data_IF_492579163444
#
_entry.id   IF_492579163444
#
_cell.length_a   1.000
_cell.length_b   1.000
_cell.length_c   1.000
_cell.angle_alpha   90.00
_cell.angle_beta   90.00
_cell.angle_gamma   90.00
#
_symmetry.space_group_name_H-M   'P 1'
#
loop_
_entity.id
_entity.type
_entity.pdbx_description
1 polymer ?
#
# COMPACT_ATOMS: atom_id res chain seq x y z
N UNK A 1 -34.83 1.45 25.39
CA UNK A 1 -34.97 0.24 25.78
C UNK A 1 -34.22 -0.36 26.69
N UNK A 2 -34.84 -1.22 27.62
CA UNK A 2 -33.75 -2.06 28.86
C UNK A 2 -33.38 -3.02 27.97
N UNK A 3 -32.97 -4.01 26.86
CA UNK A 3 -32.48 -4.79 26.56
C UNK A 3 -31.06 -4.03 25.84
N UNK A 4 -30.93 -3.06 25.38
CA UNK A 4 -29.62 -2.44 24.43
C UNK A 4 -29.02 -2.01 25.45
N UNK A 5 -29.44 -1.50 26.85
CA UNK A 5 -28.62 -1.29 28.18
C UNK A 5 -27.66 -2.22 28.68
N UNK A 6 -29.11 -3.91 28.70
CA UNK A 6 -28.63 -4.79 29.31
C UNK A 6 -27.28 -5.32 28.63
N UNK A 7 -27.33 -5.43 27.29
CA UNK A 7 -26.68 -5.80 26.22
C UNK A 7 -25.23 -5.01 26.89
N UNK A 8 -24.96 -3.85 26.76
CA UNK A 8 -23.80 -2.89 26.78
C UNK A 8 -23.45 -3.50 27.88
N UNK A 9 -24.22 -3.48 29.10
CA UNK A 9 -23.63 -3.53 30.73
C UNK A 9 -23.28 -5.19 30.61
N UNK A 10 -23.77 -6.02 30.21
CA UNK A 10 -22.97 -7.64 29.89
C UNK A 10 -21.98 -7.14 29.26
N UNK A 11 -21.40 -6.71 28.09
CA UNK A 11 -20.04 -6.62 27.41
C UNK A 11 -19.28 -5.85 28.56
N UNK A 12 -19.89 -4.89 29.29
CA UNK A 12 -18.64 -4.07 30.28
C UNK A 12 -18.49 -4.98 31.52
N UNK A 13 -19.24 -5.96 31.86
CA UNK A 13 -18.89 -6.62 32.83
C UNK A 13 -17.67 -7.72 32.82
N UNK A 14 -17.75 -7.76 31.35
CA UNK A 14 -16.46 -8.96 30.62
C UNK A 14 -15.45 -8.44 30.98
N UNK A 15 -15.60 -6.60 31.01
CA UNK A 15 -14.31 -5.85 30.86
C UNK A 15 -13.96 -6.25 28.98
N UNK A 16 -15.12 -6.06 28.18
CA UNK A 16 -14.46 -6.12 26.77
C UNK A 16 -15.10 -5.01 26.01
N UNK A 17 -14.49 -3.99 25.63
CA UNK A 17 -14.48 -2.88 24.98
C UNK A 17 -14.87 -3.40 23.64
N UNK A 18 -15.36 -2.48 22.58
CA UNK A 18 -16.43 -2.51 21.57
C UNK A 18 -14.98 -3.12 20.76
N UNK A 19 -13.62 -2.48 20.81
CA UNK A 19 -12.92 -3.04 19.85
C UNK A 19 -12.70 -4.59 19.85
N UNK A 20 -12.53 -4.81 21.16
CA UNK A 20 -12.07 -6.29 21.00
C UNK A 20 -13.22 -7.55 20.92
N UNK A 21 -14.34 -6.51 20.74
CA UNK A 21 -16.01 -7.51 20.35
C UNK A 21 -16.28 -7.77 19.30
N UNK A 22 -15.41 -6.32 18.47
CA UNK A 22 -15.03 -6.70 16.57
C UNK A 22 -14.42 -7.88 16.45
N UNK A 23 -12.94 -7.95 17.23
CA UNK A 23 -11.78 -8.54 16.73
C UNK A 23 -12.45 -10.46 17.06
N UNK A 24 -13.53 -10.43 18.10
CA UNK A 24 -13.89 -11.92 18.54
C UNK A 24 -14.71 -11.82 17.44
N UNK A 25 -15.71 -10.96 17.32
CA UNK A 25 -17.30 -11.61 16.65
C UNK A 25 -17.15 -11.49 15.18
N UNK A 26 -16.60 -10.79 14.33
CA UNK A 26 -16.45 -10.29 13.22
C UNK A 26 -17.09 -9.25 12.81
N UNK A 27 -18.32 -8.80 13.96
CA UNK A 27 -18.93 -7.49 13.61
C UNK A 27 -18.61 -6.48 13.36
N UNK A 28 -18.60 -5.11 12.76
CA UNK A 28 -17.65 -3.76 12.99
C UNK A 28 -17.74 -3.59 14.04
N UNK A 29 -17.66 -2.27 14.17
CA UNK A 29 -17.17 -1.80 16.01
C UNK A 29 -18.44 -0.77 15.72
N UNK A 30 -18.35 0.18 14.62
CA UNK A 30 -19.54 0.76 14.91
C UNK A 30 -21.24 0.04 14.82
N UNK A 31 -21.60 -0.81 14.11
CA UNK A 31 -22.86 -2.12 14.60
C UNK A 31 -23.04 -2.68 15.96
N UNK A 32 -21.68 -2.57 16.57
CA UNK A 32 -21.79 -3.28 17.71
C UNK A 32 -22.18 -1.93 18.74
N UNK A 33 -21.90 -0.46 18.38
CA UNK A 33 -21.85 0.56 19.09
C UNK A 33 -23.39 1.27 19.21
N UNK A 34 -23.49 0.73 17.85
CA UNK A 34 -25.08 1.32 17.64
C UNK A 34 -26.47 0.25 18.11
N UNK A 35 -25.95 -1.35 18.05
CA UNK A 35 -26.50 -2.29 19.12
C UNK A 35 -27.09 -1.53 20.36
N UNK A 36 -26.09 -1.05 20.84
CA UNK A 36 -25.97 -0.70 22.20
C UNK A 36 -26.75 0.75 22.71
N UNK A 37 -26.73 1.22 21.83
CA UNK A 37 -27.30 2.91 22.10
C UNK A 37 -28.62 3.38 20.92
N UNK A 38 -28.62 2.32 19.85
CA UNK A 38 -29.84 2.92 19.21
C UNK A 38 -31.48 2.64 19.87
N UNK A 39 -32.40 3.63 18.87
CA UNK A 39 -33.63 3.31 19.11
C UNK A 39 -35.09 1.96 19.14
N UNK A 40 -34.09 1.00 18.35
CA UNK A 40 -34.55 -0.28 17.98
C UNK A 40 -33.91 -0.92 18.38
N UNK A 41 -34.72 -2.71 18.53
CA UNK A 41 -34.64 -3.70 19.11
C UNK A 41 -32.80 -3.62 18.00
N UNK A 42 -32.28 -4.55 18.59
CA UNK A 42 -30.89 -4.53 17.58
C UNK A 42 -31.01 -6.18 16.89
N UNK A 43 -30.27 -6.64 15.77
CA UNK A 43 -30.09 -7.69 15.33
C UNK A 43 -30.02 -9.14 16.20
N UNK A 44 -30.69 -9.86 16.07
CA UNK A 44 -30.77 -11.19 17.31
C UNK A 44 -29.78 -11.65 16.94
N UNK A 45 -28.96 -12.15 15.64
CA UNK A 45 -27.72 -12.72 15.54
C UNK A 45 -26.44 -12.35 15.92
N UNK A 46 -26.86 -10.80 15.69
CA UNK A 46 -25.22 -9.96 16.25
C UNK A 46 -25.39 -10.28 17.31
N UNK A 47 -26.20 -9.97 18.39
CA UNK A 47 -26.44 -10.15 19.73
C UNK A 47 -25.71 -11.78 20.60
N UNK A 48 -26.61 -12.70 19.33
CA UNK A 48 -25.91 -13.84 20.12
C UNK A 48 -24.41 -14.28 19.16
N UNK A 49 -23.82 -13.65 18.25
CA UNK A 49 -22.39 -13.60 17.86
C UNK A 49 -21.68 -13.38 18.58
N UNK A 50 -21.61 -11.91 19.21
CA UNK A 50 -20.80 -11.14 19.91
C UNK A 50 -21.20 -11.45 21.45
N UNK A 51 -21.97 -11.57 21.98
CA UNK A 51 -22.05 -12.43 23.23
C UNK A 51 -21.34 -13.99 23.30
N UNK A 52 -21.59 -14.78 22.21
CA UNK A 52 -20.89 -16.27 22.05
C UNK A 52 -19.29 -16.02 22.19
N UNK A 53 -19.35 -14.79 21.35
CA UNK A 53 -18.01 -14.76 21.19
C UNK A 53 -17.36 -14.40 22.39
N UNK A 54 -17.19 -13.38 22.90
CA UNK A 54 -16.83 -12.76 24.43
C UNK A 54 -17.47 -13.94 25.53
N UNK A 55 -17.36 -14.97 25.29
CA UNK A 55 -17.74 -16.10 26.19
C UNK A 55 -18.85 -16.21 27.33
N UNK A 56 -19.87 -15.78 26.42
CA UNK A 56 -21.32 -16.16 27.13
C UNK A 56 -21.60 -17.53 27.05
N UNK A 57 -21.72 -18.61 27.99
CA UNK A 57 -22.22 -20.00 27.96
C UNK A 57 -23.12 -20.15 26.77
N UNK A 58 -23.49 -21.00 26.02
CA UNK A 58 -24.12 -21.30 25.02
C UNK A 58 -25.94 -21.54 25.80
N UNK A 59 -26.04 -21.37 27.12
CA UNK A 59 -27.63 -21.59 28.03
C UNK A 59 -27.82 -19.82 28.15
N UNK A 60 -26.59 -18.66 28.00
CA UNK A 60 -26.89 -17.70 28.83
C UNK A 60 -26.92 -17.07 27.60
N UNK A 61 -26.42 -17.42 26.14
CA UNK A 61 -26.91 -17.09 24.86
C UNK A 61 -28.25 -17.43 24.06
N UNK A 62 -28.91 -18.56 24.61
CA UNK A 62 -30.45 -19.66 24.67
C UNK A 62 -30.98 -17.98 25.18
N UNK A 63 -30.86 -18.14 26.35
CA UNK A 63 -31.72 -16.37 27.09
C UNK A 63 -32.10 -15.59 26.75
N UNK A 64 -30.86 -14.98 26.19
CA UNK A 64 -30.57 -13.16 25.18
C UNK A 64 -31.41 -14.22 23.63
N UNK A 65 -31.30 -14.92 23.40
CA UNK A 65 -32.41 -15.23 22.00
C UNK A 65 -33.37 -14.87 22.26
N UNK A 66 -34.23 -15.49 23.12
CA UNK A 66 -35.46 -16.18 23.48
C UNK A 66 -36.05 -14.70 24.43
N UNK A 67 -35.60 -14.08 24.94
CA UNK A 67 -36.04 -12.76 25.32
C UNK A 67 -35.58 -11.40 24.34
N UNK A 68 -34.75 -11.80 23.56
CA UNK A 68 -34.75 -11.18 22.12
C UNK A 68 -35.74 -11.14 21.12
N UNK A 69 -36.93 -12.61 20.90
CA UNK A 69 -37.70 -12.92 20.52
C UNK A 69 -39.12 -12.54 20.55
N UNK A 70 -39.19 -12.48 22.01
CA UNK A 70 -40.56 -11.62 23.33
C UNK A 70 -40.75 -10.45 23.33
N UNK A 71 -39.97 -9.81 22.86
CA UNK A 71 -39.72 -8.05 22.74
C UNK A 71 -40.09 -8.00 21.14
N UNK A 72 -39.82 -8.85 20.12
CA UNK A 72 -40.32 -8.54 19.02
C UNK A 72 -41.43 -8.91 18.63
N UNK A 73 -41.98 -10.28 19.47
CA UNK A 73 -43.45 -10.65 18.96
C UNK A 73 -44.37 -9.57 20.08
N UNK A 74 -43.89 -8.89 21.29
CA UNK A 74 -44.31 -7.92 21.47
C UNK A 74 -44.60 -6.53 21.02
N UNK A 75 -43.54 -6.18 20.09
CA UNK A 75 -43.78 -5.02 19.18
C UNK A 75 -44.71 -5.20 18.28
N UNK A 76 -44.61 -6.45 17.69
CA UNK A 76 -45.41 -7.24 16.81
C UNK A 76 -46.84 -6.64 16.90
N UNK A 77 -47.44 -7.15 18.16
CA UNK A 77 -48.73 -7.26 18.64
C UNK A 77 -49.35 -5.59 18.69
N UNK A 78 -48.22 -5.01 19.11
CA UNK A 78 -48.51 -3.50 19.13
C UNK A 78 -49.12 -1.84 17.99
N UNK A 79 -48.98 -3.08 16.80
CA UNK A 79 -49.21 -2.58 15.70
C UNK A 79 -50.70 -2.41 15.25
N UNK A 80 -51.56 -1.70 15.47
CA UNK A 80 -53.16 -1.59 15.16
C UNK A 80 -53.21 -1.91 13.86
N UNK A 81 -53.94 -2.30 13.31
CA UNK A 81 -54.61 -2.96 12.09
C UNK A 81 -54.80 -1.44 11.28
N UNK A 82 -54.77 -1.16 9.78
CA UNK A 82 -54.28 -0.01 9.59
C UNK A 82 -56.16 0.41 8.95
N UNK A 83 -56.38 1.85 9.39
CA UNK A 83 -57.54 1.96 8.71
C UNK A 83 -57.44 2.09 7.43
N UNK A 84 -59.00 1.96 6.70
CA UNK A 84 -59.50 1.56 5.70
C UNK A 84 -58.98 2.97 4.78
N UNK A 85 -57.87 3.23 3.85
CA UNK A 85 -57.41 3.55 2.63
C UNK A 85 -58.29 4.78 2.06
N UNK A 86 -58.19 5.99 2.66
CA UNK A 86 -59.03 7.35 2.11
C UNK A 86 -58.00 7.42 0.65
N UNK A 87 -58.73 7.90 -0.32
CA UNK A 87 -57.91 8.46 -1.31
C UNK A 87 -57.13 9.38 -1.40
N UNK A 88 -55.78 9.54 -1.86
CA UNK A 88 -54.63 10.10 -1.92
C UNK A 88 -54.77 11.57 -2.12
N UNK A 89 -54.37 12.56 -1.47
CA UNK A 89 -54.34 14.14 -2.61
C UNK A 89 -53.34 14.55 -3.71
N UNK A 90 -53.24 15.11 -4.36
CA UNK A 90 -52.32 15.51 -5.10
C UNK A 90 -51.13 15.81 -4.59
N UNK A 91 -50.45 15.29 -5.24
CA UNK A 91 -48.68 15.59 -4.82
C UNK A 91 -48.16 17.05 -4.52
N UNK A 92 -47.64 16.91 -3.51
CA UNK A 92 -46.80 18.35 -3.50
C UNK A 92 -45.62 18.15 -4.27
N UNK A 93 -45.83 19.22 -5.64
CA UNK A 93 -44.49 19.69 -5.87
C UNK A 93 -43.30 19.88 -5.24
N UNK A 94 -42.23 18.73 -5.22
CA UNK A 94 -41.05 18.61 -4.54
C UNK A 94 -39.95 19.48 -5.21
N UNK A 95 -39.33 20.62 -4.47
CA UNK A 95 -38.24 21.43 -4.84
C UNK A 95 -37.12 20.49 -5.05
N UNK A 96 -36.61 21.11 -6.58
CA UNK A 96 -36.02 20.47 -7.29
C UNK A 96 -34.41 20.85 -6.63
N UNK A 97 -33.98 21.42 -5.55
CA UNK A 97 -33.24 21.77 -4.17
C UNK A 97 -32.75 20.30 -3.84
N UNK A 98 -33.48 19.47 -3.38
CA UNK A 98 -33.58 18.24 -2.31
C UNK A 98 -32.31 16.85 -3.23
N UNK A 99 -33.05 16.38 -4.38
CA UNK A 99 -32.15 15.80 -5.31
C UNK A 99 -30.67 15.97 -5.70
N UNK A 100 -29.99 16.87 -5.97
CA UNK A 100 -28.98 17.71 -6.01
C UNK A 100 -27.98 17.13 -4.34
N UNK A 101 -29.02 17.42 -3.38
CA UNK A 101 -28.21 17.00 -2.21
C UNK A 101 -28.18 15.40 -1.65
N UNK A 102 -29.23 14.58 -2.29
CA UNK A 102 -28.83 12.96 -1.89
C UNK A 102 -28.15 12.81 -2.93
N UNK A 103 -27.53 12.71 -4.40
CA UNK A 103 -26.76 12.60 -4.85
C UNK A 103 -25.28 12.71 -4.89
N UNK A 104 -25.13 14.24 -4.22
CA UNK A 104 -24.26 14.47 -3.90
C UNK A 104 -23.57 13.75 -2.22
N UNK A 105 -24.37 13.68 -1.73
CA UNK A 105 -24.43 12.68 -0.55
C UNK A 105 -23.66 11.08 -0.75
N UNK A 106 -24.45 10.52 -1.65
CA UNK A 106 -23.82 9.45 -2.38
C UNK A 106 -22.36 9.01 -2.88
N UNK A 107 -22.33 10.24 -3.76
CA UNK A 107 -21.32 10.79 -4.14
C UNK A 107 -19.88 10.89 -3.68
N UNK A 108 -20.50 11.59 -2.12
CA UNK A 108 -19.51 12.10 -1.15
C UNK A 108 -19.08 10.53 -0.25
N UNK A 109 -20.15 9.35 -0.13
CA UNK A 109 -19.98 8.60 0.81
C UNK A 109 -19.04 7.54 0.12
N UNK A 110 -19.33 7.33 -1.35
CA UNK A 110 -18.79 6.33 -2.24
C UNK A 110 -17.25 7.10 -2.16
N UNK A 111 -17.20 8.53 -2.79
CA UNK A 111 -15.44 8.94 -2.33
C UNK A 111 -15.13 8.41 -1.30
N UNK A 112 -15.56 9.21 0.25
CA UNK A 112 -15.08 8.64 1.31
C UNK A 112 -14.97 7.01 1.22
N UNK A 113 -15.34 6.16 1.25
CA UNK A 113 -15.17 4.52 0.97
C UNK A 113 -14.13 4.22 0.32
N UNK A 114 -14.21 5.12 -0.98
CA UNK A 114 -12.90 4.73 -1.97
C UNK A 114 -11.47 5.28 -1.40
N UNK A 115 -11.58 6.07 -0.84
CA UNK A 115 -10.12 7.21 -0.50
C UNK A 115 -9.87 6.38 0.74
N UNK A 116 -10.74 5.70 1.73
CA UNK A 116 -10.41 4.79 3.04
C UNK A 116 -9.85 3.27 2.74
N UNK A 117 -10.42 3.26 1.36
CA UNK A 117 -10.16 1.87 0.74
C UNK A 117 -8.78 1.75 0.09
N UNK A 118 -8.90 2.91 -0.93
CA UNK A 118 -6.92 3.52 -1.48
C UNK A 118 -6.12 3.75 -0.12
N UNK A 119 -6.56 4.36 0.88
CA UNK A 119 -5.41 4.82 1.90
C UNK A 119 -5.58 3.63 2.31
N UNK A 120 -6.34 2.15 2.91
CA UNK A 120 -5.66 1.00 3.56
C UNK A 120 -5.02 0.22 3.02
N UNK A 121 -5.41 0.56 1.87
CA UNK A 121 -4.71 -0.36 0.39
C UNK A 121 -2.92 0.25 0.47
N UNK A 122 -2.46 1.57 0.38
CA UNK A 122 -1.20 2.02 0.49
C UNK A 122 -0.85 1.94 2.06
N UNK A 123 -1.37 1.87 3.15
CA UNK A 123 -0.80 1.46 3.93
C UNK A 123 -0.59 -0.19 4.44
N UNK A 124 -1.48 -1.20 4.12
CA UNK A 124 -1.06 -2.24 4.15
C UNK A 124 -0.63 -2.69 2.64
N UNK A 125 -0.14 -2.28 1.89
CA UNK A 125 1.12 -2.44 1.13
C UNK A 125 2.87 -2.68 1.97
N UNK A 126 2.62 -3.99 1.90
CA UNK A 126 4.06 -4.24 2.57
C UNK A 126 4.69 -3.62 1.87
N UNK A 127 6.05 -3.49 2.26
CA UNK A 127 7.58 -2.83 1.46
C UNK A 127 7.79 -4.15 0.33
N UNK A 128 7.17 -3.85 -0.77
CA UNK A 128 7.92 -5.64 -2.07
C UNK A 128 8.97 -6.17 -1.48
N UNK A 129 9.51 -7.18 -0.78
CA UNK A 129 10.86 -7.51 -0.62
C UNK A 129 11.66 -6.72 -1.49
N UNK A 130 13.00 -6.29 -1.76
CA UNK A 130 13.59 -5.40 -2.55
C UNK A 130 13.68 -6.07 -3.37
N UNK A 131 13.01 -6.42 -4.75
CA UNK A 131 12.80 -6.86 -5.96
C UNK A 131 14.70 -7.75 -5.79
N UNK A 132 15.14 -8.54 -6.14
CA UNK A 132 16.55 -8.97 -6.72
C UNK A 132 16.97 -7.76 -7.57
N UNK A 133 17.66 -6.83 -7.12
CA UNK A 133 17.85 -5.91 -8.01
C UNK A 133 19.19 -6.09 -8.52
N UNK A 134 19.44 -7.51 -9.33
CA UNK A 134 20.53 -7.23 -9.70
C UNK A 134 20.43 -6.99 -11.06
N UNK A 135 21.98 -6.13 -10.99
CA UNK A 135 22.30 -5.16 -12.58
C UNK A 135 23.44 -5.97 -13.08
N UNK A 136 22.77 -5.46 -14.97
CA UNK A 136 24.42 -6.28 -15.62
C UNK A 136 25.14 -4.89 -15.68
N UNK A 137 26.76 -5.77 -15.94
CA UNK A 137 27.15 -4.73 -16.32
C UNK A 137 27.38 -4.72 -17.88
N UNK A 138 27.62 -4.18 -18.56
CA UNK A 138 27.79 -3.85 -19.67
C UNK A 138 29.42 -2.56 -20.00
N UNK A 139 30.32 -2.92 -19.66
CA UNK A 139 31.73 -2.35 -19.49
C UNK A 139 31.99 -2.05 -21.40
N UNK A 140 31.10 -1.27 -21.83
CA UNK A 140 31.49 -1.16 -23.39
C UNK A 140 31.70 0.54 -23.25
N UNK A 141 32.45 0.68 -24.36
CA UNK A 141 32.27 2.46 -25.02
C UNK A 141 31.85 2.28 -26.11
N UNK A 142 30.94 3.71 -26.28
CA UNK A 142 30.33 4.29 -27.43
C UNK A 142 31.62 5.06 -28.43
N UNK A 143 31.65 4.39 -29.58
CA UNK A 143 32.84 4.69 -30.69
C UNK A 143 31.96 5.45 -31.64
N UNK A 144 32.14 6.39 -32.69
CA UNK A 144 32.14 6.34 -33.74
C UNK A 144 30.27 6.83 -34.07
N UNK A 145 30.01 6.24 -34.88
CA UNK A 145 28.40 6.88 -35.06
C UNK A 145 27.28 5.61 -34.51
N UNK A 146 27.49 4.55 -34.49
CA UNK A 146 26.74 3.63 -33.98
C UNK A 146 27.62 2.63 -33.06
N UNK A 147 29.27 2.31 -32.89
CA UNK A 147 29.87 1.18 -32.36
C UNK A 147 29.73 1.11 -31.28
N UNK A 148 29.64 0.32 -30.84
CA UNK A 148 29.72 -0.35 -29.41
C UNK A 148 30.32 -1.00 -28.66
N UNK A 149 31.73 -0.66 -28.77
CA UNK A 149 32.72 -1.88 -28.24
C UNK A 149 33.37 -2.65 -26.85
N UNK A 150 33.61 -3.22 -26.51
CA UNK A 150 34.23 -3.54 -24.80
C UNK A 150 35.52 -3.00 -24.62
N UNK A 151 35.16 -2.53 -23.59
CA UNK A 151 36.29 -1.31 -22.68
C UNK A 151 37.45 -2.52 -22.41
N UNK A 152 38.83 -2.42 -22.59
CA UNK A 152 39.88 -2.84 -22.15
C UNK A 152 40.63 -3.14 -20.57
N UNK A 153 39.87 -2.10 -20.29
CA UNK A 153 39.77 -1.63 -18.95
C UNK A 153 38.27 -2.23 -18.04
N UNK A 154 38.58 -3.25 -17.15
CA UNK A 154 37.39 -3.43 -16.14
C UNK A 154 36.75 -2.43 -16.22
N UNK A 155 35.32 -2.50 -15.65
CA UNK A 155 34.80 -1.49 -14.96
C UNK A 155 34.83 -2.58 -13.39
N UNK A 156 34.39 -1.83 -12.48
CA UNK A 156 34.96 -1.75 -10.80
C UNK A 156 33.61 -1.05 -10.24
N UNK A 157 33.70 -1.60 -8.67
CA UNK A 157 33.26 -0.48 -7.45
C UNK A 157 34.24 0.44 -7.34
N UNK A 158 33.83 1.92 -7.12
CA UNK A 158 34.16 2.91 -6.97
C UNK A 158 33.72 3.04 -5.26
N UNK A 159 34.54 3.78 -4.07
CA UNK A 159 34.73 4.15 -2.78
C UNK A 159 33.87 4.96 -2.91
N UNK A 160 34.04 5.78 -3.83
CA UNK A 160 33.31 7.37 -3.51
C UNK A 160 32.82 7.32 -5.36
N UNK A 161 31.50 7.74 -5.30
CA UNK A 161 31.02 8.53 -6.95
C UNK A 161 31.62 9.10 -7.46
N UNK A 162 32.97 9.11 -7.83
CA UNK A 162 33.63 10.07 -8.63
C UNK A 162 33.86 9.91 -9.83
N UNK A 163 34.06 10.27 -11.37
CA UNK A 163 35.13 10.01 -12.25
C UNK A 163 36.12 10.40 -12.28
N UNK A 164 36.66 8.80 -13.37
CA UNK A 164 38.21 8.71 -13.14
C UNK A 164 38.79 7.74 -11.71
N UNK A 165 37.92 7.35 -10.87
CA UNK A 165 38.49 7.08 -10.01
C UNK A 165 39.41 5.95 -9.70
N UNK A 166 39.75 5.28 -11.09
CA UNK A 166 40.92 4.70 -11.29
C UNK A 166 42.86 5.60 -10.97
N UNK A 167 42.40 6.43 -10.91
CA UNK A 167 43.71 7.25 -11.05
C UNK A 167 43.72 8.28 -9.16
N UNK A 168 42.66 7.56 -8.41
CA UNK A 168 42.75 8.72 -7.11
C UNK A 168 42.86 7.15 -5.87
N UNK A 169 43.91 7.64 -5.31
CA UNK A 169 44.63 6.67 -4.37
C UNK A 169 43.09 6.19 -3.24
N UNK A 170 43.17 4.82 -3.23
CA UNK A 170 42.08 4.11 -2.22
C UNK A 170 40.13 4.76 -3.03
N UNK A 171 40.34 4.53 -3.91
CA UNK A 171 38.73 4.90 -4.93
C UNK A 171 38.52 3.97 -5.19
N UNK A 172 39.44 3.36 -5.60
CA UNK A 172 39.18 2.28 -6.34
C UNK A 172 38.76 1.00 -5.99
N UNK A 173 38.00 0.00 -5.68
CA UNK A 173 37.91 -0.79 -4.60
C UNK A 173 39.11 -2.23 -5.08
N UNK A 174 39.84 -2.51 -4.86
CA UNK A 174 40.19 -3.73 -5.51
C UNK A 174 39.67 -5.05 -5.47
N UNK A 175 39.89 -5.64 -6.62
CA UNK A 175 38.99 -7.31 -6.38
C UNK A 175 37.90 -6.97 -6.88
N UNK A 176 36.98 -6.05 -7.53
CA UNK A 176 35.81 -5.83 -8.11
C UNK A 176 36.30 -5.56 -9.80
N UNK A 177 37.39 -5.61 -10.36
CA UNK A 177 37.34 -5.67 -11.70
C UNK A 177 36.39 -6.69 -12.99
N UNK A 178 35.52 -6.00 -13.26
CA UNK A 178 34.87 -6.98 -13.97
C UNK A 178 34.57 -6.43 -15.52
N UNK A 179 34.16 -7.58 -16.48
CA UNK A 179 33.98 -7.06 -17.71
C UNK A 179 32.17 -6.87 -17.95
N UNK A 180 31.68 -6.89 -18.90
CA UNK A 180 30.57 -7.13 -19.32
C UNK A 180 29.98 -8.22 -19.00
N UNK A 181 28.45 -8.46 -18.79
CA UNK A 181 27.58 -9.77 -18.51
C UNK A 181 27.89 -10.20 -16.90
N UNK A 182 28.75 -9.09 -16.14
CA UNK A 182 28.88 -9.39 -14.62
C UNK A 182 27.66 -8.98 -13.99
N UNK A 183 27.02 -9.58 -12.58
CA UNK A 183 26.18 -8.96 -12.04
C UNK A 183 26.53 -8.81 -10.77
N UNK A 184 25.73 -7.51 -10.02
CA UNK A 184 25.89 -7.04 -8.83
C UNK A 184 24.60 -6.95 -8.00
N UNK A 185 24.38 -7.14 -7.03
CA UNK A 185 23.47 -6.54 -6.32
C UNK A 185 22.99 -5.28 -6.14
N UNK A 186 22.09 -4.03 -6.35
CA UNK A 186 22.26 -3.13 -6.12
C UNK A 186 21.29 -3.08 -5.19
N UNK A 187 21.93 -1.70 -4.12
CA UNK A 187 21.35 -1.30 -2.89
C UNK A 187 20.57 -0.10 -2.67
N UNK A 188 21.13 1.27 -3.33
CA UNK A 188 20.72 2.28 -3.39
C UNK A 188 21.40 3.00 -4.23
N UNK A 189 20.18 4.10 -4.78
CA UNK A 189 21.13 5.30 -5.96
C UNK A 189 21.68 6.69 -5.05
N UNK A 190 22.19 7.31 -5.64
CA UNK A 190 23.01 8.82 -5.78
C UNK A 190 23.13 9.56 -6.76
N UNK A 191 23.14 10.91 -6.71
CA UNK A 191 24.01 11.97 -7.82
C UNK A 191 25.43 11.78 -7.08
N UNK A 192 26.15 11.49 -8.15
CA UNK A 192 27.71 12.12 -8.18
C UNK A 192 28.30 13.11 -8.88
N UNK A 193 29.45 12.69 -9.47
CA UNK A 193 30.22 12.92 -10.93
C UNK A 193 29.01 12.88 -12.51
N UNK A 194 29.36 13.46 -12.87
CA UNK A 194 28.97 13.20 -14.36
C UNK A 194 30.14 12.24 -15.19
N UNK A 195 29.94 11.33 -15.59
CA UNK A 195 30.41 10.32 -16.28
C UNK A 195 29.94 10.07 -17.68
N UNK A 196 30.88 9.58 -18.47
CA UNK A 196 30.28 9.19 -19.91
C UNK A 196 30.59 7.71 -20.84
N UNK A 197 30.27 7.08 -20.84
CA UNK A 197 30.74 6.04 -21.63
C UNK A 197 31.60 5.70 -23.04
N UNK A 198 31.02 7.38 -23.56
CA UNK A 198 31.54 7.68 -25.31
C UNK A 198 32.75 7.97 -25.16
N UNK A 199 33.72 7.74 -26.36
CA UNK A 199 34.59 8.34 -26.77
C UNK A 199 34.47 9.24 -27.58
N UNK A 200 34.67 10.79 -26.98
CA UNK A 200 33.83 11.94 -26.96
C UNK A 200 35.18 12.64 -28.44
N UNK A 201 36.53 11.63 -28.48
CA UNK A 201 37.37 11.98 -29.66
C UNK A 201 36.88 11.89 -30.72
N UNK A 202 36.03 10.52 -30.49
CA UNK A 202 35.70 9.82 -31.59
C UNK A 202 35.09 10.66 -33.27
N UNK A 203 34.49 10.05 -34.70
CA UNK A 203 33.63 11.04 -34.92
C UNK A 203 32.74 10.85 -35.48
N UNK A 204 31.68 11.39 -34.89
CA UNK A 204 30.19 11.63 -35.23
C UNK A 204 30.07 10.64 -33.84
N UNK A 205 30.37 10.97 -32.80
CA UNK A 205 30.00 10.09 -31.57
C UNK A 205 28.59 10.89 -30.80
N UNK A 206 28.17 12.51 -31.43
CA UNK A 206 27.18 13.03 -30.84
C UNK A 206 26.24 12.22 -31.54
N UNK A 207 25.81 11.44 -32.59
CA UNK A 207 24.95 10.69 -33.21
C UNK A 207 24.81 9.57 -32.57
N UNK A 208 25.71 9.03 -31.66
CA UNK A 208 26.01 7.34 -31.14
C UNK A 208 24.73 7.24 -30.51
N UNK A 209 23.87 6.22 -30.77
CA UNK A 209 22.25 6.09 -30.07
C UNK A 209 22.98 4.83 -28.70
N UNK A 210 24.16 4.55 -28.65
CA UNK A 210 24.71 4.08 -27.40
C UNK A 210 25.62 4.86 -26.31
N UNK A 211 26.11 6.46 -26.92
CA UNK A 211 26.60 6.77 -25.94
C UNK A 211 25.30 7.39 -24.40
N UNK A 212 26.00 7.36 -23.51
CA UNK A 212 25.22 7.91 -22.50
C UNK A 212 26.50 8.80 -21.90
N UNK A 213 25.22 9.52 -21.06
CA UNK A 213 26.29 10.80 -20.00
C UNK A 213 24.99 10.59 -18.59
N UNK A 214 25.64 10.65 -17.90
CA UNK A 214 24.73 10.17 -16.37
C UNK A 214 25.71 11.13 -15.28
N UNK A 215 24.81 11.51 -14.19
CA UNK A 215 25.17 11.67 -13.34
C UNK A 215 24.85 10.37 -11.71
N UNK A 216 23.95 9.40 -12.05
CA UNK A 216 23.50 9.03 -11.51
C UNK A 216 24.73 7.49 -11.09
N UNK A 217 24.81 7.09 -10.00
CA UNK A 217 25.71 6.44 -9.23
C UNK A 217 24.88 5.17 -8.47
N UNK A 218 24.67 3.79 -8.78
CA UNK A 218 23.88 2.82 -7.95
C UNK A 218 25.12 2.44 -6.81
N UNK A 219 24.84 2.13 -5.75
CA UNK A 219 25.42 1.78 -4.49
C UNK A 219 25.31 -0.14 -4.78
N UNK A 220 26.43 -0.45 -5.08
CA UNK A 220 26.18 -2.13 -5.45
C UNK A 220 27.13 -2.79 -4.72
N UNK A 221 26.52 -4.14 -4.33
CA UNK A 221 27.80 -5.01 -3.67
C UNK A 221 28.29 -5.95 -4.29
N UNK A 222 29.12 -6.25 -3.95
CA UNK A 222 30.52 -7.41 -5.32
C UNK A 222 29.57 -8.93 -4.27
N UNK A 223 29.88 -9.81 -4.80
CA UNK A 223 30.26 -11.60 -3.87
C UNK A 223 30.60 -11.48 -2.46
N UNK A 224 31.78 -10.63 -2.73
CA UNK A 224 32.05 -10.69 -1.29
C UNK A 224 31.53 -9.78 0.10
N UNK A 225 30.64 -9.25 -0.23
CA UNK A 225 30.28 -8.45 0.10
C UNK A 225 30.28 -6.89 0.58
N UNK A 226 31.53 -6.73 0.12
CA UNK A 226 31.83 -5.06 0.11
C UNK A 226 31.11 -4.24 -0.70
N UNK A 227 30.43 -3.15 -0.41
CA UNK A 227 29.96 -2.17 -1.15
C UNK A 227 31.05 -0.99 -1.68
N UNK A 228 30.02 -0.73 -3.02
CA UNK A 228 30.62 0.49 -3.59
C UNK A 228 29.92 0.93 -5.02
N UNK A 229 30.09 1.87 -5.54
CA UNK A 229 29.73 2.61 -6.49
C UNK A 229 29.92 2.47 -7.64
N UNK A 230 28.80 2.18 -8.73
CA UNK A 230 28.97 2.12 -10.16
C UNK A 230 27.89 2.97 -10.65
N UNK A 231 28.61 3.80 -11.68
CA UNK A 231 27.53 4.83 -12.34
C UNK A 231 26.86 3.56 -13.34
N UNK A 232 26.08 4.17 -13.67
CA UNK A 232 25.23 3.54 -14.47
C UNK A 232 24.74 3.28 -16.26
N UNK A 233 25.83 4.49 -16.38
CA UNK A 233 26.80 4.50 -18.07
C UNK A 233 27.23 3.18 -18.58
N UNK A 234 28.01 2.69 -17.39
CA UNK A 234 28.59 0.79 -17.62
C UNK A 234 27.89 -0.42 -17.18
N UNK A 235 26.32 -0.09 -16.93
CA UNK A 235 24.96 -0.79 -16.93
C UNK A 235 24.47 -1.05 -18.06
N UNK A 236 23.80 -2.42 -18.44
CA UNK A 236 23.17 -2.33 -19.88
C UNK A 236 22.19 -1.81 -19.32
N UNK A 237 21.24 -1.14 -20.64
CA UNK A 237 20.63 -0.23 -20.61
C UNK A 237 19.23 -0.45 -19.68
N UNK A 238 18.50 -1.67 -19.84
CA UNK A 238 17.35 -1.83 -19.06
C UNK A 238 17.91 -1.72 -17.59
N UNK A 239 18.87 -1.40 -17.15
CA UNK A 239 19.08 -1.16 -15.63
C UNK A 239 19.71 0.24 -15.34
N UNK A 240 19.64 1.07 -16.30
CA UNK A 240 19.42 2.78 -16.03
C UNK A 240 18.34 3.46 -15.27
N UNK A 241 18.20 4.34 -15.34
CA UNK A 241 17.20 5.22 -14.51
C UNK A 241 16.84 4.81 -12.77
N UNK A 242 17.91 4.44 -12.14
CA UNK A 242 17.96 4.58 -10.55
C UNK A 242 17.42 3.20 -10.19
N UNK A 243 15.98 2.64 -10.85
CA UNK A 243 15.52 1.10 -10.62
C UNK A 243 14.88 1.67 -9.41
N UNK A 244 14.43 3.20 -8.72
CA UNK A 244 13.62 3.22 -7.96
C UNK A 244 14.53 2.78 -6.29
N UNK A 245 15.43 2.55 -7.02
CA UNK A 245 16.37 2.35 -5.21
C UNK A 245 15.91 3.82 -4.42
N UNK A 246 16.54 3.66 -3.07
CA UNK A 246 16.53 4.23 -2.02
C UNK A 246 17.77 5.21 -2.46
N UNK A 247 17.90 6.49 -1.82
CA UNK A 247 18.71 7.06 -1.65
C UNK A 247 19.81 6.50 -0.50
N UNK A 248 21.09 6.50 -1.22
CA UNK A 248 22.38 6.51 -0.20
C UNK A 248 22.29 7.50 0.38
#
# INVERSE_FOLDING_TARGET
MRFCADFRDTLRARDVSFRRAEELSGWGKSTIATATRGPGLPNADLVTDVLGAVGLSPDEVATWRARHARLREGDVARDDPPAPLATPPPAPRRSTRRRVEIAAFTVLVSLVAGLATALVLVLAAAPEPPADRTVVVQNRVAIGDAALVEDRSPSYLSARPVARCANIPGCKIPGTEVGSGFTFEAVCQLTGEVITNADVTSTNIGQNPNAAVSELWLGARAPDGRIGYISEVYLAPSYRGGLGLPPC
#
